data_IF_621671439861
#
_entry.id   IF_621671439861
#
_cell.length_a   1.000
_cell.length_b   1.000
_cell.length_c   1.000
_cell.angle_alpha   90.00
_cell.angle_beta   90.00
_cell.angle_gamma   90.00
#
_symmetry.space_group_name_H-M   'P 1'
#
loop_
_entity.id
_entity.type
_entity.pdbx_description
1 polymer ?
#
# COMPACT_ATOMS: atom_id res chain seq x y z
N UNK A 1 -19.01 -2.80 21.78
CA UNK A 1 -17.54 -3.08 21.09
C UNK A 1 -17.51 -4.59 20.46
N UNK A 2 -18.40 -5.85 20.95
CA UNK A 2 -18.33 -7.12 20.89
C UNK A 2 -19.35 -7.46 19.49
N UNK A 3 -20.47 -6.35 19.19
CA UNK A 3 -20.58 -6.43 17.54
C UNK A 3 -19.78 -5.57 16.28
N UNK A 4 -19.15 -4.68 16.80
CA UNK A 4 -18.05 -4.16 15.77
C UNK A 4 -17.11 -5.12 15.43
N UNK A 5 -16.08 -5.93 16.08
CA UNK A 5 -15.38 -6.82 16.04
C UNK A 5 -16.03 -8.04 15.13
N UNK A 6 -17.38 -8.50 15.26
CA UNK A 6 -17.55 -9.37 14.64
C UNK A 6 -17.92 -9.04 13.10
N UNK A 7 -17.99 -8.09 13.15
CA UNK A 7 -17.99 -7.32 11.84
C UNK A 7 -16.67 -7.15 11.01
N UNK A 8 -16.05 -7.03 11.70
CA UNK A 8 -14.35 -7.01 10.76
C UNK A 8 -13.58 -8.13 11.24
N UNK A 9 -14.30 -9.35 11.87
CA UNK A 9 -13.81 -10.86 11.16
C UNK A 9 -14.61 -11.14 10.00
N UNK A 10 -16.12 -10.70 9.62
CA UNK A 10 -16.84 -11.01 8.55
C UNK A 10 -16.01 -10.14 6.95
N UNK A 11 -15.91 -8.82 7.58
CA UNK A 11 -14.93 -8.11 6.58
C UNK A 11 -13.62 -9.01 6.08
N UNK A 12 -12.69 -9.73 6.97
CA UNK A 12 -12.06 -10.18 6.43
C UNK A 12 -11.63 -11.72 5.52
N UNK A 13 -13.13 -11.84 5.98
CA UNK A 13 -13.49 -13.26 4.77
C UNK A 13 -14.18 -12.94 3.53
N UNK A 14 -14.65 -11.65 3.43
CA UNK A 14 -15.34 -10.92 2.48
C UNK A 14 -14.18 -10.27 1.79
N UNK A 15 -12.92 -10.01 2.45
CA UNK A 15 -11.76 -9.47 1.38
C UNK A 15 -11.16 -10.56 0.84
N UNK A 16 -10.64 -11.55 1.79
CA UNK A 16 -10.02 -12.42 1.04
C UNK A 16 -10.59 -13.19 -0.68
N UNK A 17 -12.55 -13.32 0.08
CA UNK A 17 -13.31 -14.20 -1.10
C UNK A 17 -13.35 -13.00 -2.43
N UNK A 18 -13.05 -11.74 -2.18
CA UNK A 18 -13.17 -10.62 -2.99
C UNK A 18 -11.95 -10.98 -4.03
N UNK A 19 -10.66 -11.21 -3.08
CA UNK A 19 -9.54 -11.21 -3.62
C UNK A 19 -9.25 -12.55 -4.52
N UNK A 20 -9.93 -13.69 -4.00
CA UNK A 20 -10.20 -15.28 -4.84
C UNK A 20 -10.60 -14.73 -6.15
N UNK A 21 -11.93 -13.88 -6.00
CA UNK A 21 -12.48 -13.84 -7.15
C UNK A 21 -12.11 -13.04 -8.45
N UNK A 22 -11.10 -11.82 -8.25
CA UNK A 22 -10.60 -11.22 -8.84
C UNK A 22 -9.06 -11.95 -9.38
N UNK A 23 -8.42 -12.91 -8.64
CA UNK A 23 -7.49 -13.59 -8.91
C UNK A 23 -7.85 -14.76 -10.05
N UNK A 24 -9.12 -15.42 -10.07
CA UNK A 24 -9.45 -16.59 -10.93
C UNK A 24 -10.08 -15.83 -11.85
N UNK A 25 -10.99 -14.72 -11.65
CA UNK A 25 -11.53 -14.65 -12.86
C UNK A 25 -10.91 -13.06 -13.93
N UNK A 26 -10.42 -12.62 -13.48
CA UNK A 26 -9.06 -11.46 -14.18
C UNK A 26 -8.01 -11.73 -14.22
N UNK A 27 -7.00 -11.26 -13.30
CA UNK A 27 -5.60 -11.90 -12.92
C UNK A 27 -5.03 -13.46 -13.73
N UNK A 28 -5.94 -14.25 -13.43
CA UNK A 28 -5.64 -16.12 -13.77
C UNK A 28 -5.33 -15.99 -14.98
N UNK A 29 -6.86 -15.67 -15.42
CA UNK A 29 -6.76 -15.37 -17.38
C UNK A 29 -5.98 -14.33 -18.31
N UNK A 30 -5.57 -13.23 -17.85
CA UNK A 30 -4.80 -12.16 -18.13
C UNK A 30 -3.40 -13.05 -18.28
N UNK A 31 -2.57 -13.39 -16.91
CA UNK A 31 -1.29 -13.40 -16.82
C UNK A 31 -1.16 -15.24 -16.40
N UNK A 32 -2.10 -16.17 -17.27
CA UNK A 32 -1.38 -17.34 -17.24
C UNK A 32 0.49 -17.83 -17.54
N UNK A 33 0.27 -16.63 -18.30
CA UNK A 33 2.16 -16.78 -18.65
C UNK A 33 3.08 -16.52 -17.19
N UNK A 34 2.42 -16.01 -16.31
CA UNK A 34 3.38 -16.22 -14.92
C UNK A 34 3.32 -16.73 -13.91
N UNK A 35 3.02 -18.04 -14.37
CA UNK A 35 2.20 -19.32 -13.64
C UNK A 35 1.37 -19.22 -13.10
N UNK A 36 -0.02 -18.63 -13.59
CA UNK A 36 -1.11 -18.44 -12.33
C UNK A 36 -2.07 -19.33 -13.37
N UNK A 37 -2.87 -20.00 -12.79
CA UNK A 37 -3.75 -21.17 -12.70
C UNK A 37 -5.01 -20.90 -12.42
N UNK A 38 -6.16 -21.37 -12.87
CA UNK A 38 -7.75 -20.84 -12.42
C UNK A 38 -8.03 -21.86 -11.86
N UNK A 39 -7.72 -23.12 -11.87
CA UNK A 39 -8.38 -23.70 -10.13
C UNK A 39 -6.77 -24.37 -9.38
N UNK A 40 -7.35 -24.27 -8.49
CA UNK A 40 -6.19 -23.92 -7.30
C UNK A 40 -5.74 -25.35 -6.76
N UNK A 41 -6.96 -26.26 -6.68
CA UNK A 41 -6.73 -27.70 -5.85
C UNK A 41 -7.25 -27.77 -4.37
N UNK A 42 -8.08 -28.65 -4.29
CA UNK A 42 -8.67 -28.49 -2.86
C UNK A 42 -7.84 -27.95 -1.28
N UNK A 43 -6.92 -29.06 -1.35
CA UNK A 43 -5.88 -28.81 -0.30
C UNK A 43 -5.16 -27.41 -0.29
N UNK A 44 -4.73 -26.87 -1.20
CA UNK A 44 -3.97 -25.81 -1.86
C UNK A 44 -5.35 -24.43 -0.69
N UNK A 45 -6.27 -24.45 -1.37
CA UNK A 45 -7.47 -24.00 -0.92
C UNK A 45 -7.45 -23.60 0.52
N UNK A 46 -7.60 -24.95 1.38
CA UNK A 46 -8.35 -24.96 2.74
C UNK A 46 -6.84 -24.65 3.43
N UNK A 47 -5.55 -25.16 3.03
CA UNK A 47 -4.70 -24.37 3.68
C UNK A 47 -4.45 -23.06 3.74
N UNK A 48 -4.91 -22.52 2.56
CA UNK A 48 -4.96 -20.65 2.44
C UNK A 48 -5.88 -20.51 3.25
N UNK A 49 -7.58 -20.85 3.21
CA UNK A 49 -7.99 -19.81 4.20
C UNK A 49 -7.81 -20.29 5.94
N UNK A 50 -7.00 -21.98 6.35
CA UNK A 50 -6.63 -22.20 7.31
C UNK A 50 -5.53 -20.55 7.99
N UNK A 51 -4.87 -20.69 7.25
CA UNK A 51 -3.66 -19.73 7.07
C UNK A 51 -4.43 -18.13 7.27
N UNK A 52 -5.92 -18.07 6.66
CA UNK A 52 -6.32 -16.57 7.21
C UNK A 52 -6.52 -16.59 8.64
N UNK A 53 -7.34 -17.96 9.01
CA UNK A 53 -8.27 -18.66 10.15
C UNK A 53 -7.28 -18.00 11.03
N UNK A 54 -5.91 -18.19 11.09
CA UNK A 54 -5.01 -18.12 11.95
C UNK A 54 -4.08 -16.81 12.27
N UNK A 55 -4.16 -15.66 11.10
CA UNK A 55 -3.91 -14.50 10.83
C UNK A 55 -4.99 -13.84 11.70
N UNK A 56 -6.51 -13.81 11.35
CA UNK A 56 -7.61 -12.99 12.08
C UNK A 56 -7.25 -12.77 13.40
N UNK A 57 -6.86 -13.45 14.48
CA UNK A 57 -6.57 -12.99 15.89
C UNK A 57 -5.65 -11.85 15.74
N UNK A 58 -4.54 -11.95 15.39
CA UNK A 58 -3.38 -10.98 15.04
C UNK A 58 -4.17 -9.32 14.42
N UNK A 59 -4.24 -9.94 13.22
CA UNK A 59 -4.86 -9.10 12.73
C UNK A 59 -6.03 -8.03 13.13
N UNK A 60 -7.13 -8.67 14.25
CA UNK A 60 -8.05 -7.51 15.10
C UNK A 60 -7.08 -7.17 16.43
N UNK A 61 -6.04 -7.60 16.83
CA UNK A 61 -5.66 -6.99 17.62
C UNK A 61 -4.91 -6.24 17.22
N UNK A 62 -3.86 -5.87 16.51
CA UNK A 62 -3.57 -4.67 15.61
C UNK A 62 -4.41 -3.73 15.07
N UNK A 63 -5.45 -3.73 14.63
CA UNK A 63 -6.47 -3.15 13.95
C UNK A 63 -7.10 -1.97 15.34
N UNK A 64 -7.22 -3.01 16.41
CA UNK A 64 -8.46 -2.23 17.58
C UNK A 64 -7.08 -1.25 18.41
N UNK A 65 -5.29 -1.61 18.22
CA UNK A 65 -4.52 -1.07 18.52
C UNK A 65 -4.58 0.21 18.90
N UNK A 66 -3.65 1.23 19.69
CA UNK A 66 -3.81 2.54 19.65
C UNK A 66 -2.20 3.24 19.08
N UNK A 67 -1.28 1.63 19.21
CA UNK A 67 -0.08 1.94 18.62
C UNK A 67 0.68 1.83 17.68
N UNK A 68 1.22 2.98 17.22
CA UNK A 68 1.79 3.08 15.74
C UNK A 68 2.22 1.75 14.93
N UNK A 69 3.00 0.98 15.62
CA UNK A 69 3.53 -0.31 15.04
C UNK A 69 2.62 -0.90 15.01
N UNK A 70 1.55 -1.60 15.79
CA UNK A 70 0.50 -2.04 15.50
C UNK A 70 -0.35 -2.02 14.59
N UNK A 71 -0.04 -0.78 13.89
CA UNK A 71 -1.04 -0.15 12.65
C UNK A 71 -0.34 -0.39 11.86
N UNK A 72 0.95 -0.26 11.89
CA UNK A 72 1.87 -0.21 10.60
C UNK A 72 1.79 -2.09 10.36
N UNK A 73 1.90 -2.91 11.57
CA UNK A 73 2.12 -4.32 11.19
C UNK A 73 0.37 -4.95 10.56
N UNK A 74 -0.28 -4.37 11.10
CA UNK A 74 -2.09 -4.23 10.53
C UNK A 74 -2.38 -3.66 8.85
N UNK A 75 -1.51 -2.65 8.74
CA UNK A 75 -1.41 -2.67 7.01
C UNK A 75 -0.53 -3.04 6.43
N UNK A 76 0.75 -3.12 6.96
CA UNK A 76 1.33 -4.26 6.20
C UNK A 76 1.17 -5.73 5.43
N UNK A 77 0.71 -6.50 6.67
CA UNK A 77 -0.45 -7.27 6.84
C UNK A 77 -1.35 -7.44 5.37
N UNK A 78 -2.09 -6.61 5.58
CA UNK A 78 -3.23 -6.72 4.93
C UNK A 78 -3.03 -6.32 3.16
N UNK A 79 -2.06 -5.69 3.28
CA UNK A 79 -1.48 -5.41 1.51
C UNK A 79 -0.65 -6.89 0.92
N UNK A 80 0.42 -7.26 1.64
CA UNK A 80 0.91 -8.36 1.29
C UNK A 80 0.67 -9.57 1.98
N UNK A 81 0.19 -10.35 3.35
CA UNK A 81 -0.44 -11.61 3.45
C UNK A 81 -1.46 -11.75 3.56
N UNK A 82 -2.49 -10.84 3.22
CA UNK A 82 -4.07 -11.47 3.01
C UNK A 82 -4.06 -11.76 1.06
N UNK A 83 -3.21 -10.61 0.15
CA UNK A 83 -3.31 -10.82 -1.39
C UNK A 83 -2.27 -12.31 -1.45
N UNK A 84 -1.06 -12.34 -0.79
CA UNK A 84 -0.17 -13.08 -1.14
C UNK A 84 -0.99 -15.07 -0.48
N UNK A 85 -1.87 -14.76 -0.11
CA UNK A 85 -2.65 -16.14 0.05
C UNK A 85 -3.73 -16.89 -1.03
N UNK A 86 -4.45 -15.50 -1.87
CA UNK A 86 -4.84 -15.71 -2.53
C UNK A 86 -3.95 -15.51 -3.99
N UNK A 87 -2.84 -15.04 -4.16
CA UNK A 87 -1.57 -15.32 -5.05
C UNK A 87 -0.97 -17.14 -4.87
N UNK A 88 -0.78 -17.65 -3.79
CA UNK A 88 -0.25 -18.65 -3.90
C UNK A 88 -1.23 -19.45 -3.82
N UNK A 89 -2.45 -19.57 -3.46
CA UNK A 89 -3.46 -20.00 -4.21
C UNK A 89 -3.63 -20.63 -5.37
N UNK A 90 -3.46 -19.52 -6.29
CA UNK A 90 -3.65 -19.73 -7.75
C UNK A 90 -2.39 -19.79 -8.37
N UNK A 91 -1.04 -20.04 -7.58
CA UNK A 91 -0.14 -19.94 -8.71
C UNK A 91 0.62 -21.28 -8.64
N UNK A 92 1.23 -22.00 -9.62
CA UNK A 92 2.29 -22.66 -9.69
C UNK A 92 3.93 -22.58 -9.25
N UNK A 93 3.65 -22.34 -7.82
CA UNK A 93 4.46 -22.48 -6.88
C UNK A 93 5.08 -23.23 -5.85
N UNK A 94 6.33 -23.68 -5.94
CA UNK A 94 7.44 -24.56 -5.29
C UNK A 94 6.38 -24.69 -3.82
N UNK A 95 6.04 -25.83 -3.25
CA UNK A 95 5.90 -25.63 -1.88
C UNK A 95 6.82 -25.05 -1.08
N UNK A 96 8.31 -25.37 -1.08
CA UNK A 96 8.83 -24.80 -0.11
C UNK A 96 9.31 -23.32 -0.12
N UNK A 97 8.82 -22.88 -1.14
CA UNK A 97 8.62 -21.34 -1.08
C UNK A 97 7.41 -20.76 -0.42
N UNK A 98 6.54 -21.21 -0.75
CA UNK A 98 5.03 -21.05 0.16
C UNK A 98 5.08 -21.39 1.64
N UNK A 99 6.01 -22.33 1.84
CA UNK A 99 6.82 -22.59 3.58
C UNK A 99 7.04 -21.46 4.03
N UNK A 100 8.57 -21.02 3.26
CA UNK A 100 9.27 -20.07 3.48
C UNK A 100 8.73 -18.65 4.00
N UNK A 101 7.68 -18.07 2.92
CA UNK A 101 7.05 -17.49 3.30
C UNK A 101 5.62 -17.02 4.10
N UNK A 102 5.13 -18.22 4.10
CA UNK A 102 4.24 -18.36 5.68
C UNK A 102 5.33 -18.26 6.83
N UNK A 103 6.64 -18.59 7.43
CA UNK A 103 7.32 -19.03 8.55
C UNK A 103 7.82 -17.60 8.38
N UNK A 104 8.32 -16.87 7.01
CA UNK A 104 8.63 -15.32 7.60
C UNK A 104 7.68 -14.50 8.11
N UNK A 105 6.04 -14.82 7.76
CA UNK A 105 4.99 -14.00 7.67
C UNK A 105 4.64 -13.96 9.66
N UNK A 106 4.87 -15.82 9.77
CA UNK A 106 4.40 -15.54 11.20
C UNK A 106 5.52 -15.45 12.03
N UNK A 107 6.58 -15.26 11.72
CA UNK A 107 7.91 -14.76 12.52
C UNK A 107 7.35 -12.88 12.69
N UNK A 108 6.63 -12.60 11.48
CA UNK A 108 6.65 -11.42 11.77
C UNK A 108 5.40 -11.09 12.79
N UNK A 109 4.54 -11.73 12.64
CA UNK A 109 3.39 -12.22 13.76
C UNK A 109 3.95 -12.04 15.15
N UNK A 110 4.78 -13.40 15.36
CA UNK A 110 5.61 -13.29 16.38
C UNK A 110 5.92 -12.03 16.77
N UNK A 111 7.17 -12.04 16.92
CA UNK A 111 7.95 -10.70 16.77
C UNK A 111 7.08 -9.15 16.98
N UNK A 112 6.23 -8.88 15.80
CA UNK A 112 5.34 -8.20 15.90
C UNK A 112 4.76 -7.89 17.62
N UNK A 113 4.03 -9.70 18.38
CA UNK A 113 3.42 -9.48 18.95
C UNK A 113 3.97 -9.10 20.78
N UNK A 114 5.19 -9.05 20.56
CA UNK A 114 6.48 -8.47 21.55
C UNK A 114 6.37 -7.24 22.20
N UNK A 115 6.11 -6.87 23.23
CA UNK A 115 6.67 -5.82 23.72
C UNK A 115 7.44 -4.82 23.33
N UNK A 116 7.25 -3.78 22.90
CA UNK A 116 8.09 -2.66 22.14
C UNK A 116 9.39 -2.36 22.88
N UNK A 117 10.43 -2.97 22.68
CA UNK A 117 11.56 -2.54 23.06
C UNK A 117 11.80 -1.03 22.96
N UNK A 118 12.11 -0.59 24.29
CA UNK A 118 12.38 0.89 24.44
C UNK A 118 13.67 1.41 24.32
N UNK A 119 14.11 1.47 22.72
CA UNK A 119 15.08 2.32 22.02
C UNK A 119 15.24 3.27 22.43
N UNK A 120 15.90 3.61 23.51
CA UNK A 120 16.36 5.65 23.67
C UNK A 120 17.51 5.43 22.77
N UNK A 121 17.06 6.03 21.17
CA UNK A 121 18.46 6.35 20.73
C UNK A 121 18.93 7.67 21.61
N UNK A 122 20.22 7.60 21.78
CA UNK A 122 21.22 9.15 22.18
C UNK A 122 21.29 10.03 21.05
N UNK A 123 20.86 11.04 21.97
CA UNK A 123 20.12 12.09 20.73
C UNK A 123 21.26 12.25 19.64
N UNK A 124 21.43 11.23 18.52
CA UNK A 124 21.94 12.34 17.49
C UNK A 124 21.60 12.67 16.60
N UNK A 125 20.14 12.75 16.44
CA UNK A 125 19.60 13.97 15.24
C UNK A 125 19.05 14.82 15.99
N UNK A 126 20.10 15.85 16.38
CA UNK A 126 19.17 17.03 17.11
C UNK A 126 18.76 18.27 15.96
N UNK A 127 18.74 18.13 14.92
CA UNK A 127 18.54 18.33 13.28
C UNK A 127 17.88 17.25 12.77
N UNK A 128 17.09 16.29 13.09
CA UNK A 128 16.56 15.24 12.27
C UNK A 128 15.24 16.02 11.56
N UNK A 129 14.75 16.83 11.85
CA UNK A 129 13.69 17.60 11.49
C UNK A 129 14.48 18.46 10.08
N UNK A 130 15.52 19.31 10.02
CA UNK A 130 16.17 19.85 9.01
C UNK A 130 16.44 18.76 7.77
N UNK A 131 16.90 17.58 8.42
CA UNK A 131 17.02 16.47 7.09
C UNK A 131 16.69 16.03 6.83
N UNK A 132 15.11 15.96 7.34
CA UNK A 132 13.58 15.35 6.81
C UNK A 132 13.49 16.55 5.53
N UNK A 133 13.12 18.05 5.88
CA UNK A 133 13.52 19.34 4.86
C UNK A 133 13.90 18.88 3.93
N UNK A 134 15.78 18.73 4.07
CA UNK A 134 16.25 18.27 2.91
C UNK A 134 16.09 17.45 1.64
N UNK A 135 15.77 16.42 2.62
CA UNK A 135 15.15 15.34 1.70
C UNK A 135 13.68 15.65 1.11
N UNK A 136 12.59 15.99 1.48
CA UNK A 136 11.60 16.18 0.92
C UNK A 136 11.99 17.67 -0.08
N UNK A 137 12.86 18.71 -0.27
CA UNK A 137 12.99 19.69 -0.87
C UNK A 137 13.71 18.90 -2.08
N UNK A 138 14.48 18.04 -1.79
CA UNK A 138 15.26 17.16 -3.03
C UNK A 138 14.63 16.29 -3.95
N UNK A 139 13.65 16.11 -2.79
CA UNK A 139 12.90 14.83 -4.22
C UNK A 139 11.81 15.96 -4.92
N UNK A 140 11.29 17.10 -4.13
CA UNK A 140 10.73 18.15 -4.84
C UNK A 140 11.47 18.49 -6.24
N UNK A 141 12.73 19.03 -5.92
CA UNK A 141 13.87 19.47 -7.01
C UNK A 141 13.88 18.57 -7.84
N UNK A 142 14.17 17.19 -7.91
CA UNK A 142 13.95 16.21 -8.70
C UNK A 142 12.92 15.75 -9.56
N UNK A 143 11.51 16.04 -9.09
CA UNK A 143 10.08 15.92 -9.42
C UNK A 143 10.23 16.75 -10.49
N UNK A 144 10.52 18.25 -9.85
CA UNK A 144 9.85 19.50 -10.58
C UNK A 144 11.20 19.25 -12.03
N UNK A 145 12.31 18.98 -11.77
CA UNK A 145 13.25 18.69 -12.88
C UNK A 145 13.10 17.94 -13.90
N UNK A 146 12.75 16.94 -13.63
CA UNK A 146 12.61 15.87 -14.96
C UNK A 146 11.01 16.37 -15.59
N UNK A 147 10.21 16.61 -14.71
CA UNK A 147 8.98 17.21 -15.03
C UNK A 147 8.90 18.73 -16.03
N UNK A 148 10.22 19.20 -16.02
CA UNK A 148 10.53 20.62 -16.92
C UNK A 148 10.94 20.04 -18.32
N UNK A 149 12.37 19.37 -18.04
CA UNK A 149 13.26 19.05 -18.80
C UNK A 149 12.32 17.63 -19.58
N UNK A 150 11.63 16.49 -19.76
CA UNK A 150 11.14 15.73 -20.71
C UNK A 150 9.86 15.74 -20.76
N UNK A 151 8.61 16.43 -19.88
CA UNK A 151 7.17 16.48 -20.10
C UNK A 151 7.02 18.00 -20.27
N UNK A 152 7.76 19.19 -20.19
CA UNK A 152 7.19 20.14 -20.19
C UNK A 152 6.09 20.59 -19.47
N UNK A 153 6.05 20.17 -18.10
CA UNK A 153 4.92 20.47 -17.47
C UNK A 153 3.68 19.55 -17.56
N UNK A 154 3.70 18.83 -18.56
CA UNK A 154 2.64 18.33 -19.38
C UNK A 154 1.30 17.89 -18.35
N UNK A 155 0.30 17.80 -18.11
CA UNK A 155 -0.56 17.32 -17.05
C UNK A 155 -1.62 16.41 -17.91
N UNK A 156 -0.94 15.15 -18.08
CA UNK A 156 -1.80 14.32 -18.87
C UNK A 156 -2.45 13.63 -17.51
N UNK A 157 -3.83 13.40 -17.06
CA UNK A 157 -4.74 11.86 -16.77
C UNK A 157 -5.09 11.11 -17.65
N UNK A 158 -4.34 10.61 -18.33
CA UNK A 158 -4.88 9.65 -19.52
C UNK A 158 -4.73 8.55 -19.15
N UNK A 159 -5.88 7.00 -18.70
CA UNK A 159 -5.69 6.13 -18.03
C UNK A 159 -5.59 5.01 -19.49
N UNK A 160 -5.47 5.47 -20.91
CA UNK A 160 -5.67 4.87 -22.17
C UNK A 160 -3.82 4.77 -22.97
N UNK A 161 -3.49 5.61 -22.23
CA UNK A 161 -1.65 5.69 -22.61
C UNK A 161 -0.83 5.74 -21.62
N UNK A 162 -1.27 4.72 -20.81
CA UNK A 162 0.01 4.36 -19.70
C UNK A 162 1.33 3.29 -20.53
N UNK A 163 0.95 2.85 -21.34
CA UNK A 163 2.15 1.77 -21.81
C UNK A 163 3.38 3.23 -22.38
N UNK A 164 2.48 3.78 -23.10
CA UNK A 164 3.42 5.14 -23.64
C UNK A 164 4.10 5.65 -22.76
N UNK A 165 3.45 6.11 -21.71
CA UNK A 165 3.71 7.12 -21.22
C UNK A 165 5.33 6.76 -20.04
N UNK A 166 4.87 5.11 -19.96
CA UNK A 166 5.97 4.46 -19.05
C UNK A 166 7.23 3.71 -19.79
N UNK A 167 7.22 3.92 -21.47
CA UNK A 167 8.09 3.65 -22.65
C UNK A 167 9.04 4.89 -22.48
N UNK A 168 8.14 6.30 -22.43
CA UNK A 168 8.45 7.33 -22.43
C UNK A 168 9.97 7.86 -21.08
N UNK A 169 8.82 7.19 -19.97
CA UNK A 169 9.51 7.15 -18.54
C UNK A 169 11.53 6.39 -18.44
N UNK A 170 10.85 4.87 -18.99
CA UNK A 170 12.27 4.08 -19.21
C UNK A 170 13.02 4.68 -20.18
N UNK A 171 13.30 5.10 -21.20
CA UNK A 171 13.88 6.24 -21.75
C UNK A 171 14.71 7.03 -21.51
N UNK A 172 14.89 7.35 -19.99
CA UNK A 172 15.21 8.47 -19.36
C UNK A 172 15.96 7.95 -18.69
N UNK A 173 17.22 8.52 -18.59
CA UNK A 173 18.62 8.14 -18.23
C UNK A 173 19.15 8.98 -17.23
N UNK A 174 18.90 8.72 -16.32
CA UNK A 174 19.08 9.13 -14.74
C UNK A 174 20.18 8.49 -14.20
N UNK A 175 21.21 9.79 -13.18
CA UNK A 175 22.18 8.70 -12.38
C UNK A 175 21.68 8.25 -11.34
N UNK A 176 22.47 7.25 -11.07
CA UNK A 176 21.79 5.64 -9.90
C UNK A 176 21.01 7.00 -8.70
N UNK A 177 21.81 7.73 -7.94
CA UNK A 177 21.10 8.18 -6.89
C UNK A 177 19.69 8.77 -6.71
N UNK A 178 19.74 9.87 -8.33
CA UNK A 178 18.57 10.21 -8.79
C UNK A 178 17.77 9.80 -9.05
N UNK A 179 18.10 7.97 -9.41
CA UNK A 179 16.84 7.08 -9.89
C UNK A 179 16.14 6.76 -8.87
N UNK A 180 16.91 6.54 -7.75
CA UNK A 180 16.29 6.58 -6.11
C UNK A 180 15.69 7.45 -5.78
N UNK A 181 15.91 8.42 -5.66
CA UNK A 181 15.35 9.50 -5.01
C UNK A 181 13.78 9.77 -6.05
N UNK A 182 14.09 9.82 -7.31
CA UNK A 182 12.87 9.36 -8.21
C UNK A 182 11.80 8.63 -8.08
N UNK A 183 12.10 7.48 -7.63
CA UNK A 183 11.35 6.01 -7.29
C UNK A 183 11.56 6.32 -5.65
N UNK A 184 11.57 7.06 -4.86
CA UNK A 184 11.04 7.01 -3.86
C UNK A 184 10.03 7.85 -3.81
N UNK A 185 9.82 9.03 -4.70
CA UNK A 185 9.27 10.39 -4.70
C UNK A 185 7.71 10.20 -4.29
N UNK A 186 6.74 8.81 -4.69
CA UNK A 186 5.50 9.03 -4.39
C UNK A 186 4.82 8.39 -3.55
N UNK A 187 6.37 7.78 -2.24
CA UNK A 187 5.69 7.17 -0.81
C UNK A 187 6.23 8.39 0.18
N UNK A 188 7.79 9.07 -0.58
CA UNK A 188 7.32 10.76 0.11
C UNK A 188 6.73 11.51 0.19
N UNK A 189 6.41 12.02 -1.34
CA UNK A 189 4.98 12.74 -1.34
C UNK A 189 3.81 12.63 -0.70
N UNK A 190 3.51 11.72 -0.71
CA UNK A 190 2.22 10.85 -0.06
C UNK A 190 2.17 11.22 1.54
N UNK A 191 3.65 11.26 2.00
CA UNK A 191 3.93 10.76 3.28
C UNK A 191 4.07 12.15 3.90
N UNK A 192 4.57 13.30 2.98
CA UNK A 192 4.87 14.56 3.21
C UNK A 192 3.17 15.56 3.27
N UNK A 193 2.58 14.95 2.13
CA UNK A 193 0.90 15.69 2.10
C UNK A 193 0.40 15.03 3.54
N UNK A 194 0.38 13.69 3.79
CA UNK A 194 -0.45 13.20 5.10
C UNK A 194 0.14 14.03 6.01
N UNK A 195 1.11 14.40 6.51
CA UNK A 195 2.12 14.46 7.53
C UNK A 195 1.15 16.22 7.49
N UNK A 196 1.27 17.45 6.33
CA UNK A 196 1.21 18.35 6.46
C UNK A 196 -0.33 18.60 6.74
N UNK A 197 -1.21 17.57 6.29
CA UNK A 197 -2.38 17.69 6.09
C UNK A 197 -3.06 17.35 7.91
N UNK A 198 -2.12 16.39 8.35
CA UNK A 198 -2.70 16.06 10.24
C UNK A 198 -2.04 17.85 10.49
N UNK A 199 -0.78 18.28 10.86
CA UNK A 199 -0.78 19.66 11.20
C UNK A 199 -1.61 20.60 10.65
N UNK A 200 -2.51 20.80 9.90
CA UNK A 200 -3.41 21.95 9.59
C UNK A 200 -2.96 22.62 8.27
N UNK A 201 -1.39 22.37 7.47
CA UNK A 201 -0.70 23.39 6.92
C UNK A 201 -1.35 22.70 5.28
N UNK A 202 -2.56 23.17 5.09
CA UNK A 202 -3.56 22.68 4.08
C UNK A 202 -2.21 23.56 2.83
N UNK A 203 -1.59 24.55 2.44
CA UNK A 203 -1.04 24.86 1.64
C UNK A 203 0.39 23.99 1.30
N UNK A 204 0.80 23.69 2.29
CA UNK A 204 1.72 22.47 1.77
C UNK A 204 1.82 21.11 1.05
N UNK A 205 0.05 20.81 2.08
CA UNK A 205 0.03 19.79 1.65
C UNK A 205 -0.75 19.63 -0.26
N UNK A 206 -1.40 20.70 -0.12
CA UNK A 206 -2.23 21.23 -1.73
C UNK A 206 -0.76 21.08 -2.83
N UNK A 207 0.52 22.01 -2.29
CA UNK A 207 1.60 22.13 -3.07
C UNK A 207 2.26 19.56 -3.35
N UNK A 208 2.53 19.44 -2.07
CA UNK A 208 2.78 18.13 -2.49
C UNK A 208 1.66 17.09 -2.99
N UNK A 209 0.37 17.34 -2.77
CA UNK A 209 -0.20 17.16 -3.71
C UNK A 209 -0.40 17.25 -5.23
N UNK A 210 0.09 18.66 -5.89
CA UNK A 210 -0.16 18.67 -6.53
C UNK A 210 1.67 18.08 -7.76
N UNK A 211 2.56 18.29 -6.49
CA UNK A 211 4.00 17.67 -7.12
C UNK A 211 3.48 15.99 -7.15
N UNK A 212 2.42 15.29 -7.02
CA UNK A 212 2.03 13.85 -7.11
C UNK A 212 1.64 13.61 -8.26
N UNK A 213 0.82 15.40 -8.38
CA UNK A 213 0.13 15.14 -10.11
C UNK A 213 1.55 14.97 -11.35
N UNK A 214 2.28 16.18 -10.79
CA UNK A 214 3.66 16.13 -11.68
C UNK A 214 4.19 14.68 -12.48
N UNK A 215 4.34 14.02 -11.12
CA UNK A 215 4.89 12.50 -10.82
C UNK A 215 3.97 11.86 -11.98
N UNK A 216 2.90 11.48 -11.37
CA UNK A 216 2.15 10.93 -12.15
C UNK A 216 1.87 11.20 -13.65
N UNK A 217 2.49 12.47 -14.25
CA UNK A 217 2.21 12.87 -15.56
C UNK A 217 3.67 12.20 -16.40
N UNK A 218 4.73 11.93 -15.74
CA UNK A 218 5.48 11.70 -16.19
C UNK A 218 5.90 10.24 -16.90
N UNK A 219 5.19 9.28 -15.35
CA UNK A 219 4.95 7.50 -15.45
C UNK A 219 4.05 6.84 -15.89
N UNK A 220 2.66 7.98 -15.63
CA UNK A 220 1.62 7.47 -15.86
C UNK A 220 1.21 6.11 -15.00
N UNK A 221 1.70 5.92 -13.99
CA UNK A 221 1.68 4.78 -13.11
C UNK A 221 0.40 5.13 -11.84
N UNK A 222 -0.81 4.35 -11.94
CA UNK A 222 -1.74 4.18 -11.12
C UNK A 222 -1.62 4.17 -10.17
N UNK A 223 -0.76 3.36 -9.44
CA UNK A 223 -0.46 3.17 -7.85
C UNK A 223 0.09 4.38 -7.68
N UNK A 224 0.28 5.20 -8.13
CA UNK A 224 1.00 6.76 -7.38
C UNK A 224 -0.64 7.31 -6.98
N UNK A 225 -1.64 7.29 -7.88
CA UNK A 225 -2.85 8.43 -7.75
C UNK A 225 -3.72 7.01 -6.40
N UNK A 226 -3.86 6.28 -6.88
CA UNK A 226 -4.28 5.43 -5.91
C UNK A 226 -4.01 5.83 -4.01
N UNK A 227 -2.84 5.18 -4.00
CA UNK A 227 -1.75 5.91 -2.92
C UNK A 227 -2.18 6.90 -2.64
N UNK A 228 -2.43 8.63 -3.31
CA UNK A 228 -2.89 9.49 -2.87
C UNK A 228 -4.19 9.14 -2.22
N UNK A 229 -5.09 8.76 -3.39
CA UNK A 229 -6.43 8.63 -2.97
C UNK A 229 -6.88 7.70 -1.21
N UNK A 230 -6.05 7.00 -1.23
CA UNK A 230 -5.77 6.02 0.10
C UNK A 230 -5.15 7.27 1.24
N UNK A 231 -3.94 7.75 1.00
CA UNK A 231 -3.58 8.67 1.58
C UNK A 231 -5.16 10.35 2.38
N UNK A 232 -5.53 10.54 1.41
CA UNK A 232 -6.68 11.49 1.10
C UNK A 232 -8.12 10.67 2.39
N UNK A 233 -8.41 9.63 2.25
CA UNK A 233 -9.27 8.62 3.11
C UNK A 233 -8.69 8.67 3.71
N UNK A 234 -7.55 7.99 4.75
CA UNK A 234 -7.50 7.82 6.21
C UNK A 234 -7.27 9.39 6.49
N UNK A 235 -6.79 10.49 6.28
CA UNK A 235 -7.18 11.55 6.46
C UNK A 235 -8.42 12.43 6.73
N UNK A 236 -9.30 11.98 5.78
CA UNK A 236 -10.76 12.13 5.98
C UNK A 236 -11.34 11.32 7.21
N UNK A 237 -11.24 10.23 6.95
CA UNK A 237 -11.33 8.78 8.03
C UNK A 237 -10.93 9.53 9.49
N UNK A 238 -9.58 9.93 9.93
CA UNK A 238 -9.49 10.33 10.68
C UNK A 238 -9.92 11.54 11.27
N UNK A 239 -10.10 12.55 10.61
CA UNK A 239 -10.36 13.77 11.18
C UNK A 239 -12.71 13.81 11.40
N UNK A 240 -13.31 12.85 10.58
CA UNK A 240 -14.76 13.00 10.54
C UNK A 240 -15.14 11.77 11.18
N UNK A 241 -14.67 10.52 11.08
CA UNK A 241 -15.23 9.45 11.42
C UNK A 241 -14.71 9.03 13.36
N UNK A 242 -15.93 8.62 13.44
CA UNK A 242 -15.71 8.35 14.98
C UNK A 242 -14.82 7.22 15.74
N UNK A 243 -14.14 7.53 16.89
CA UNK A 243 -12.93 6.31 16.50
C UNK A 243 -13.25 5.30 16.70
N UNK A 244 -14.63 4.76 17.29
CA UNK A 244 -15.36 3.80 17.27
C UNK A 244 -15.71 2.80 15.28
N UNK A 245 -15.79 3.68 14.96
CA UNK A 245 -16.00 3.13 13.86
C UNK A 245 -14.66 3.18 12.16
N UNK A 246 -13.54 3.88 12.85
CA UNK A 246 -12.81 4.28 12.07
C UNK A 246 -12.00 2.82 11.37
N UNK A 247 -11.83 2.31 12.63
CA UNK A 247 -11.15 0.55 12.06
C UNK A 247 -12.11 0.07 10.87
N UNK A 248 -13.46 0.03 11.40
CA UNK A 248 -14.17 -0.24 10.12
C UNK A 248 -14.53 0.55 8.86
N UNK A 249 -14.00 1.74 9.06
CA UNK A 249 -13.94 2.69 7.41
C UNK A 249 -12.77 1.97 6.84
N UNK A 250 -11.24 1.86 7.82
CA UNK A 250 -10.37 1.46 7.02
C UNK A 250 -10.26 0.14 6.31
N UNK A 251 -11.31 -0.91 6.96
CA UNK A 251 -11.28 -2.14 6.27
C UNK A 251 -12.15 -2.29 5.16
N UNK A 252 -13.53 -1.34 5.02
CA UNK A 252 -14.57 -0.82 3.96
C UNK A 252 -13.69 -0.33 2.63
N UNK A 253 -12.52 0.45 2.96
CA UNK A 253 -11.50 1.36 2.11
C UNK A 253 -10.60 0.13 1.34
N UNK A 254 -10.13 -0.70 2.30
CA UNK A 254 -9.70 -1.86 1.60
C UNK A 254 -10.83 -2.54 0.41
N UNK A 255 -11.61 -2.99 1.33
CA UNK A 255 -12.53 -3.71 0.48
C UNK A 255 -13.08 -2.68 -1.14
N UNK A 256 -13.19 -1.53 -0.74
CA UNK A 256 -13.59 -0.87 -2.20
C UNK A 256 -12.84 -0.21 -3.16
N UNK A 257 -11.29 -0.77 -2.81
CA UNK A 257 -10.39 -0.65 -3.51
C UNK A 257 -10.45 -1.78 -4.49
N UNK A 258 -10.00 -2.91 -3.76
CA UNK A 258 -10.75 -4.33 -5.01
C UNK A 258 -11.65 -3.97 -5.88
N UNK A 259 -13.29 -3.85 -5.33
CA UNK A 259 -14.07 -3.27 -5.81
C UNK A 259 -13.86 -2.36 -7.24
N UNK A 260 -13.00 -1.56 -6.55
CA UNK A 260 -13.01 -0.64 -7.61
C UNK A 260 -11.90 -1.08 -8.91
N UNK A 261 -11.19 -1.66 -8.59
CA UNK A 261 -9.97 -2.39 -9.64
C UNK A 261 -10.83 -3.24 -10.44
N UNK A 262 -11.77 -3.96 -9.44
CA UNK A 262 -13.16 -4.96 -10.77
C UNK A 262 -13.59 -4.47 -11.63
N UNK A 263 -13.91 -2.92 -11.41
CA UNK A 263 -14.61 -2.20 -12.29
C UNK A 263 -14.12 -1.57 -13.54
N UNK A 264 -12.42 -0.81 -13.16
CA UNK A 264 -11.68 -0.43 -14.03
C UNK A 264 -10.95 -1.74 -15.28
N UNK A 265 -11.81 -2.54 -14.85
CA UNK A 265 -10.92 -3.82 -15.93
C UNK A 265 -11.74 -4.33 -16.92
#
# INVERSE_FOLDING_TARGET
MRKIKRYSILLFFVFKIFLDFIYQHYVGKQRMYYGYTLDSGLGKTIFMWLALIIYIPFGLKWLYSNRFKDKLLFFLSSIYYIPGLSTYQYTFVKPEMVLSWMVFWWLVFLLGSLPPVAFRPNVLFRKGRLILYCIFLLVIAVVLFYSWKYTGFRMTITFTNEYALRSEERAIVMPTLVQYLYSSAPVLLTMGMALSAIRKQYVAASCLLFMQFLYFSIGGHKTVLIMMLIALGIIFCGKYCKEKYRNLCILLAMVGELFMEVLTQ
#
